data_IF_413270962010
#
_entry.id   IF_413270962010
#
_cell.length_a   1.000
_cell.length_b   1.000
_cell.length_c   1.000
_cell.angle_alpha   90.00
_cell.angle_beta   90.00
_cell.angle_gamma   90.00
#
_symmetry.space_group_name_H-M   'P 1'
#
loop_
_entity.id
_entity.type
_entity.pdbx_description
1 polymer ?
#
# COMPACT_ATOMS: atom_id res chain seq x y z
N UNK A 1 30.21 71.10 -23.21
CA UNK A 1 29.83 70.38 -22.33
C UNK A 1 28.64 69.46 -22.68
N UNK A 2 28.90 68.43 -22.81
CA UNK A 2 27.52 67.04 -22.94
C UNK A 2 28.24 66.30 -21.86
N UNK A 3 26.79 66.15 -21.73
CA UNK A 3 26.53 65.33 -20.16
C UNK A 3 26.12 63.65 -21.08
N UNK A 4 27.27 62.85 -20.43
CA UNK A 4 26.22 61.17 -20.41
C UNK A 4 25.48 60.97 -19.50
N UNK A 5 24.11 60.64 -19.77
CA UNK A 5 23.47 59.86 -18.44
C UNK A 5 23.84 58.40 -19.05
N UNK A 6 24.48 57.96 -18.16
CA UNK A 6 24.54 56.46 -18.37
C UNK A 6 23.61 55.73 -17.33
N UNK A 7 22.16 54.97 -18.19
CA UNK A 7 21.23 54.65 -17.52
C UNK A 7 21.89 53.16 -16.73
N UNK A 8 21.80 53.08 -15.27
CA UNK A 8 21.87 51.54 -14.92
C UNK A 8 21.03 50.73 -15.17
N UNK A 9 20.26 49.77 -15.96
CA UNK A 9 19.57 48.85 -16.03
C UNK A 9 19.95 47.52 -14.81
N UNK A 10 19.64 48.01 -13.59
CA UNK A 10 20.02 46.62 -12.40
C UNK A 10 18.68 45.34 -12.94
N UNK A 11 19.01 44.62 -13.61
CA UNK A 11 18.08 43.44 -13.65
C UNK A 11 17.94 42.60 -12.44
N UNK A 12 16.87 42.91 -12.15
CA UNK A 12 16.88 41.61 -10.87
C UNK A 12 16.31 40.27 -11.49
N UNK A 13 16.79 39.62 -11.17
CA UNK A 13 17.18 37.81 -12.02
C UNK A 13 16.30 37.29 -10.35
N UNK A 14 14.85 37.00 -10.99
CA UNK A 14 14.07 36.35 -10.04
C UNK A 14 15.19 34.97 -10.21
N UNK A 15 15.73 34.23 -9.19
CA UNK A 15 15.91 33.34 -9.25
C UNK A 15 14.60 32.51 -9.13
N UNK A 16 14.06 31.75 -9.92
CA UNK A 16 13.27 30.93 -9.55
C UNK A 16 13.83 29.64 -8.88
N UNK A 17 13.92 29.37 -7.37
CA UNK A 17 14.19 28.19 -6.62
C UNK A 17 13.08 27.16 -7.49
N UNK A 18 13.78 26.27 -8.03
CA UNK A 18 13.27 24.80 -8.41
C UNK A 18 13.47 24.42 -7.25
N UNK A 19 11.84 24.21 -7.11
CA UNK A 19 11.87 23.53 -5.76
C UNK A 19 11.95 21.55 -6.23
N UNK A 20 13.15 21.05 -5.42
CA UNK A 20 14.07 20.45 -5.58
C UNK A 20 13.20 19.46 -4.52
N UNK A 21 12.91 18.40 -4.98
CA UNK A 21 12.66 16.80 -4.30
C UNK A 21 13.29 16.65 -2.71
N UNK A 22 12.91 16.46 -1.90
CA UNK A 22 13.15 16.35 -0.46
C UNK A 22 14.03 15.08 -0.79
N UNK A 23 15.68 15.36 -0.42
CA UNK A 23 16.42 13.94 -0.22
C UNK A 23 16.18 13.01 0.86
N UNK A 24 15.88 12.07 0.40
CA UNK A 24 15.58 10.91 1.95
C UNK A 24 17.09 10.65 2.36
N UNK A 25 16.47 10.53 3.87
CA UNK A 25 17.78 10.18 4.76
C UNK A 25 18.28 8.94 4.56
N UNK A 26 20.17 8.76 4.85
CA UNK A 26 20.73 7.71 4.94
C UNK A 26 19.76 6.52 5.75
N UNK A 27 19.94 5.55 4.62
CA UNK A 27 19.03 4.26 5.56
C UNK A 27 20.00 3.16 5.64
N UNK A 28 20.48 2.99 6.92
CA UNK A 28 21.41 1.32 6.88
C UNK A 28 20.75 0.16 6.84
N UNK A 29 20.31 0.01 5.36
CA UNK A 29 19.83 -1.09 5.11
C UNK A 29 20.04 -1.53 3.49
N UNK A 30 19.83 -3.38 2.92
CA UNK A 30 20.47 -3.32 1.68
C UNK A 30 19.57 -2.93 1.28
N UNK A 31 17.62 -3.04 1.19
CA UNK A 31 16.62 -2.56 0.58
C UNK A 31 15.76 -1.80 1.06
N UNK A 32 14.80 -0.58 0.83
CA UNK A 32 14.06 0.32 1.53
C UNK A 32 13.02 0.68 0.76
N UNK A 33 11.68 0.68 0.48
CA UNK A 33 10.45 1.30 0.29
C UNK A 33 9.83 2.07 1.21
N UNK A 34 9.30 3.66 1.21
CA UNK A 34 8.53 4.41 1.87
C UNK A 34 7.63 4.65 0.75
N UNK A 35 6.26 4.57 1.20
CA UNK A 35 5.19 4.55 0.31
C UNK A 35 4.31 4.95 1.15
N UNK A 36 3.87 6.09 0.62
CA UNK A 36 2.30 6.82 1.22
C UNK A 36 0.96 5.86 0.57
N UNK A 37 0.23 4.99 1.40
CA UNK A 37 -0.67 4.41 1.12
C UNK A 37 -1.90 5.50 0.75
N UNK A 38 -1.76 6.71 1.59
CA UNK A 38 -3.00 7.66 0.99
C UNK A 38 -3.10 8.07 -0.22
N UNK A 39 -1.83 8.03 -0.28
CA UNK A 39 -1.64 9.03 -2.31
C UNK A 39 -1.57 7.63 -3.09
N UNK A 40 -0.87 6.76 -2.91
CA UNK A 40 -0.75 5.75 -3.34
C UNK A 40 1.09 5.78 -4.41
N UNK A 41 1.77 6.80 -3.60
CA UNK A 41 2.97 6.94 -4.40
C UNK A 41 4.38 6.63 -3.71
N UNK A 42 5.26 6.41 -4.26
CA UNK A 42 6.68 6.31 -3.56
C UNK A 42 6.93 7.28 -3.54
N UNK A 43 7.85 7.92 -2.17
CA UNK A 43 8.51 8.77 -1.50
C UNK A 43 10.13 8.77 -1.36
N UNK A 44 10.22 7.06 -1.12
CA UNK A 44 11.93 6.74 -1.05
C UNK A 44 12.00 5.52 -1.48
N UNK A 45 13.06 5.04 -2.02
CA UNK A 45 13.12 3.67 -2.60
C UNK A 45 15.18 3.75 -2.60
N UNK A 46 15.66 2.36 -2.77
CA UNK A 46 17.09 1.75 -2.98
C UNK A 46 16.31 0.41 -2.71
N UNK A 47 17.13 0.17 -3.71
CA UNK A 47 17.08 -1.20 -4.18
C UNK A 47 15.43 -2.24 -4.25
N UNK A 48 14.77 -1.35 -5.34
CA UNK A 48 13.21 -1.19 -5.18
C UNK A 48 13.32 -2.72 -5.08
N UNK A 49 14.04 -3.63 -6.29
CA UNK A 49 12.81 -4.60 -7.01
C UNK A 49 14.35 -5.81 -6.61
N UNK A 50 15.42 -5.52 -6.05
CA UNK A 50 16.83 -6.32 -5.75
C UNK A 50 15.58 -7.95 -4.91
N UNK A 51 15.69 -9.23 -5.18
CA UNK A 51 15.73 -10.21 -4.28
C UNK A 51 16.16 -10.43 -3.53
N UNK A 52 15.58 -10.68 -2.86
CA UNK A 52 15.71 -10.99 -0.98
C UNK A 52 14.71 -12.44 -0.50
N UNK A 53 15.38 -13.08 0.58
CA UNK A 53 14.68 -13.71 1.09
C UNK A 53 13.66 -12.98 2.09
N UNK A 54 12.16 -13.71 1.74
CA UNK A 54 11.51 -12.84 3.16
C UNK A 54 11.64 -12.82 4.15
N UNK A 55 11.70 -14.01 4.66
CA UNK A 55 11.91 -14.72 6.30
C UNK A 55 10.15 -14.26 6.63
N UNK A 56 10.42 -14.16 8.21
CA UNK A 56 8.41 -14.31 8.38
C UNK A 56 7.86 -12.98 8.06
N UNK A 57 8.38 -11.99 6.99
CA UNK A 57 7.67 -11.22 6.45
C UNK A 57 6.94 -12.08 5.56
N UNK A 58 7.05 -13.49 4.96
CA UNK A 58 6.10 -14.35 4.30
C UNK A 58 4.40 -14.29 4.89
N UNK A 59 4.59 -14.50 6.55
CA UNK A 59 3.29 -14.12 6.77
C UNK A 59 2.22 -13.37 6.63
N UNK A 60 2.80 -12.11 6.30
CA UNK A 60 1.70 -11.40 5.64
C UNK A 60 0.87 -11.70 4.63
N UNK A 61 1.34 -12.67 3.66
CA UNK A 61 0.13 -13.63 2.09
C UNK A 61 -0.06 -14.75 3.55
N UNK A 62 0.79 -15.60 4.27
CA UNK A 62 0.05 -16.29 5.20
C UNK A 62 -1.46 -15.76 5.56
N UNK A 63 -1.46 -14.25 6.14
CA UNK A 63 -2.31 -13.83 6.80
C UNK A 63 -3.00 -12.93 5.97
N UNK A 64 -2.81 -12.65 4.32
CA UNK A 64 -4.02 -12.13 3.49
C UNK A 64 -4.47 -13.01 2.93
N UNK A 65 -4.05 -14.39 2.71
CA UNK A 65 -4.98 -15.69 2.90
C UNK A 65 -5.96 -15.90 3.66
N UNK A 66 -5.68 -16.21 5.27
CA UNK A 66 -6.39 -16.37 5.85
C UNK A 66 -7.73 -15.24 6.08
N UNK A 67 -7.39 -14.04 6.10
CA UNK A 67 -8.00 -13.29 6.12
C UNK A 67 -9.26 -13.37 5.17
N UNK A 68 -8.72 -13.85 3.96
CA UNK A 68 -9.91 -13.98 2.67
C UNK A 68 -10.78 -15.15 3.20
N UNK A 69 -10.40 -16.19 3.53
CA UNK A 69 -10.81 -17.19 4.01
C UNK A 69 -11.84 -17.13 4.91
N UNK A 70 -11.74 -16.03 6.27
CA UNK A 70 -12.77 -15.83 6.96
C UNK A 70 -13.16 -14.51 6.65
N UNK A 71 -13.02 -13.27 5.56
CA UNK A 71 -14.40 -12.77 4.66
C UNK A 71 -15.10 -13.67 4.01
N UNK A 72 -14.64 -14.50 3.39
CA UNK A 72 -15.53 -15.33 2.43
C UNK A 72 -16.36 -16.59 3.17
N UNK A 73 -16.29 -16.40 4.58
CA UNK A 73 -16.83 -17.41 5.75
C UNK A 73 -16.05 -18.86 5.50
N UNK A 74 -15.36 -18.95 4.63
CA UNK A 74 -14.74 -20.74 4.39
C UNK A 74 -14.42 -21.16 6.34
N UNK A 75 -13.82 -20.12 6.68
CA UNK A 75 -13.46 -20.41 7.99
C UNK A 75 -14.23 -18.99 9.32
N UNK A 76 -14.17 -19.19 10.50
CA UNK A 76 -14.85 -18.14 11.57
C UNK A 76 -13.26 -18.36 12.44
N UNK A 77 -13.48 -16.99 12.93
CA UNK A 77 -12.85 -16.73 14.25
C UNK A 77 -12.53 -17.72 15.10
N UNK A 78 -13.75 -18.44 15.41
CA UNK A 78 -14.49 -19.14 16.70
C UNK A 78 -13.92 -21.17 16.67
N UNK A 79 -13.85 -20.96 15.44
CA UNK A 79 -13.89 -22.11 14.52
C UNK A 79 -12.13 -22.97 15.39
N UNK A 80 -12.21 -23.99 15.88
CA UNK A 80 -10.83 -24.55 16.09
C UNK A 80 -10.18 -25.48 15.11
N UNK A 81 -8.87 -25.15 15.51
CA UNK A 81 -8.15 -26.25 14.41
C UNK A 81 -7.27 -27.62 15.06
N UNK A 82 -7.14 -28.46 14.49
CA UNK A 82 -6.50 -29.25 15.21
C UNK A 82 -4.74 -29.49 14.91
N UNK A 83 -4.09 -29.24 15.81
CA UNK A 83 -2.31 -28.90 15.90
C UNK A 83 -2.39 -30.14 15.06
N UNK A 84 -1.43 -30.40 14.30
CA UNK A 84 -0.51 -31.36 13.47
C UNK A 84 0.74 -31.63 14.02
N UNK A 85 1.22 -32.96 14.09
CA UNK A 85 2.64 -33.13 14.45
C UNK A 85 3.42 -31.95 13.71
N UNK A 86 3.29 -32.28 12.45
CA UNK A 86 4.12 -31.34 11.50
C UNK A 86 4.20 -29.58 12.49
N UNK A 87 3.03 -29.25 12.64
CA UNK A 87 2.54 -28.07 13.20
C UNK A 87 3.46 -27.62 14.23
N UNK A 88 3.48 -28.68 15.71
CA UNK A 88 4.28 -28.81 16.23
C UNK A 88 5.48 -28.64 16.27
N UNK A 89 6.14 -29.71 15.68
CA UNK A 89 7.44 -29.87 15.46
C UNK A 89 8.44 -28.45 14.56
N UNK A 90 7.80 -27.48 14.37
CA UNK A 90 7.92 -26.28 13.17
C UNK A 90 9.04 -25.78 14.09
N UNK A 91 10.61 -25.29 13.83
CA UNK A 91 11.80 -24.90 14.58
C UNK A 91 11.42 -23.37 14.09
N UNK A 92 11.78 -22.85 15.32
CA UNK A 92 12.14 -21.35 14.98
C UNK A 92 11.38 -20.69 16.00
N UNK A 93 10.37 -19.77 15.62
CA UNK A 93 9.30 -18.74 16.51
C UNK A 93 8.11 -19.37 16.57
N UNK A 94 7.42 -19.60 18.18
CA UNK A 94 6.16 -20.60 18.11
C UNK A 94 5.55 -19.51 19.31
N UNK A 95 4.44 -19.98 19.02
CA UNK A 95 3.08 -19.59 19.87
C UNK A 95 3.48 -20.90 20.75
N UNK A 96 3.70 -22.01 20.71
CA UNK A 96 4.34 -22.95 21.67
C UNK A 96 2.87 -23.88 21.84
N UNK A 97 1.60 -23.97 20.97
CA UNK A 97 0.59 -25.39 21.13
C UNK A 97 1.34 -26.42 20.50
N UNK A 98 0.73 -27.74 20.80
CA UNK A 98 0.72 -29.37 20.94
C UNK A 98 -0.23 -29.69 20.15
N UNK A 99 -0.25 -30.89 20.01
CA UNK A 99 -1.31 -31.79 19.29
C UNK A 99 -2.22 -32.48 20.04
N UNK A 100 -2.64 -32.09 20.86
CA UNK A 100 -3.65 -32.29 22.16
C UNK A 100 -4.77 -31.15 21.91
N UNK A 101 -4.30 -30.19 22.02
CA UNK A 101 -4.67 -28.59 21.74
C UNK A 101 -5.93 -28.55 20.35
N UNK A 102 -6.92 -28.19 20.10
CA UNK A 102 -7.81 -27.66 19.96
C UNK A 102 -7.60 -26.16 19.50
N UNK A 103 -7.08 -25.39 18.47
CA UNK A 103 -6.70 -23.85 18.70
C UNK A 103 -7.66 -22.72 17.86
N UNK A 104 -8.05 -21.80 18.48
CA UNK A 104 -9.29 -21.31 17.91
C UNK A 104 -8.84 -20.46 16.77
N UNK A 105 -9.35 -20.19 15.42
CA UNK A 105 -8.75 -19.66 14.28
C UNK A 105 -8.03 -18.51 15.04
N UNK A 106 -8.86 -17.11 15.59
CA UNK A 106 -8.80 -16.03 16.04
C UNK A 106 -7.03 -16.09 17.11
N UNK A 107 -6.88 -17.27 17.78
CA UNK A 107 -6.01 -17.18 18.19
C UNK A 107 -4.54 -17.69 17.77
N UNK A 108 -4.98 -18.64 16.97
CA UNK A 108 -3.77 -19.17 15.97
C UNK A 108 -3.22 -17.92 14.70
N UNK A 109 -4.04 -16.64 14.63
CA UNK A 109 -4.18 -15.65 14.31
C UNK A 109 -2.82 -14.40 14.89
N UNK A 110 -3.84 -14.57 16.27
CA UNK A 110 -2.82 -13.69 17.12
C UNK A 110 -1.15 -14.35 17.30
N UNK A 111 -1.04 -15.32 17.61
CA UNK A 111 0.01 -16.25 17.23
C UNK A 111 0.85 -16.44 16.43
N UNK A 112 0.75 -16.01 15.15
CA UNK A 112 1.25 -15.68 14.07
C UNK A 112 2.33 -14.49 13.73
N UNK A 113 1.09 -13.53 14.42
CA UNK A 113 1.44 -12.48 14.05
C UNK A 113 2.31 -11.56 15.03
N UNK A 114 1.87 -11.80 16.46
CA UNK A 114 2.49 -11.30 17.67
C UNK A 114 4.07 -12.24 18.23
N UNK A 115 3.84 -13.57 18.11
CA UNK A 115 5.13 -14.45 18.34
C UNK A 115 6.06 -14.68 17.21
N UNK A 116 5.10 -14.18 15.88
CA UNK A 116 5.52 -14.55 14.91
C UNK A 116 5.85 -16.46 14.96
N UNK A 117 4.57 -17.13 15.22
CA UNK A 117 5.12 -18.52 15.29
C UNK A 117 4.58 -19.19 14.23
N UNK A 118 5.24 -20.28 14.34
CA UNK A 118 5.85 -20.98 12.59
C UNK A 118 4.51 -22.09 12.90
N UNK A 119 4.73 -22.59 13.88
CA UNK A 119 3.63 -23.88 14.83
C UNK A 119 2.14 -23.03 14.44
N UNK A 120 1.61 -21.93 14.87
CA UNK A 120 0.54 -21.64 14.57
C UNK A 120 0.26 -21.30 12.91
N UNK A 121 1.14 -20.64 12.18
CA UNK A 121 1.36 -20.44 10.71
C UNK A 121 1.21 -22.07 9.97
N UNK A 122 1.43 -22.43 10.30
CA UNK A 122 1.63 -24.11 9.89
C UNK A 122 0.06 -24.61 9.96
N UNK A 123 -0.47 -24.86 11.59
CA UNK A 123 -1.53 -25.25 11.60
C UNK A 123 -2.65 -24.11 10.92
N UNK A 124 -2.50 -22.90 10.50
CA UNK A 124 -3.67 -22.39 9.81
C UNK A 124 -3.25 -22.56 8.16
N UNK A 125 -2.24 -22.55 7.80
CA UNK A 125 -2.38 -23.09 6.66
C UNK A 125 -2.92 -24.51 6.66
N UNK A 126 -2.31 -25.96 7.55
CA UNK A 126 -2.96 -26.85 7.18
C UNK A 126 -4.54 -26.48 6.95
N UNK A 127 -5.24 -26.09 8.27
CA UNK A 127 -5.95 -25.38 8.24
C UNK A 127 -7.27 -25.20 7.17
N UNK A 128 -6.94 -24.28 6.45
CA UNK A 128 -7.14 -23.42 5.32
C UNK A 128 -6.89 -24.35 4.33
N UNK A 129 -5.86 -25.17 3.91
CA UNK A 129 -5.75 -25.45 2.18
C UNK A 129 -5.90 -27.32 2.32
N UNK A 130 -5.90 -27.92 3.83
CA UNK A 130 -5.76 -29.18 3.73
C UNK A 130 -3.94 -29.55 3.93
N UNK A 131 -3.40 -29.03 3.28
CA UNK A 131 -1.98 -29.55 3.36
C UNK A 131 -0.99 -28.23 3.34
N UNK A 132 0.36 -27.78 3.55
CA UNK A 132 1.47 -26.79 3.08
C UNK A 132 1.44 -26.58 1.74
N UNK A 133 1.68 -27.77 1.14
CA UNK A 133 1.75 -27.58 -0.67
C UNK A 133 0.42 -26.87 -0.72
N UNK A 134 -0.58 -27.74 -0.82
CA UNK A 134 -1.73 -26.71 -1.47
C UNK A 134 -1.92 -25.09 -0.70
N UNK A 135 -1.39 -25.06 0.92
CA UNK A 135 -1.26 -23.48 0.88
C UNK A 135 -0.50 -22.59 -0.18
N UNK A 136 0.71 -22.98 -0.12
CA UNK A 136 1.85 -22.69 -1.13
C UNK A 136 1.15 -22.46 -2.28
N UNK A 137 0.68 -23.20 -3.44
CA UNK A 137 0.13 -23.10 -4.57
C UNK A 137 -1.05 -21.90 -4.12
N UNK A 138 -1.42 -21.44 -3.27
CA UNK A 138 -2.70 -20.36 -3.05
C UNK A 138 -1.58 -19.42 -2.60
N UNK A 139 -0.46 -19.30 -2.03
CA UNK A 139 0.24 -18.04 -1.73
C UNK A 139 0.69 -17.44 -3.60
N UNK A 140 1.23 -19.04 -3.93
CA UNK A 140 1.93 -18.10 -5.46
C UNK A 140 0.89 -17.11 -6.38
N UNK A 141 -0.27 -18.27 -6.18
CA UNK A 141 -1.35 -17.64 -7.30
C UNK A 141 -2.01 -16.43 -6.50
N UNK A 142 -2.30 -15.88 -5.12
CA UNK A 142 -2.27 -14.54 -4.91
C UNK A 142 -1.23 -13.98 -5.03
N UNK A 143 -0.16 -13.96 -5.24
CA UNK A 143 1.08 -13.12 -5.51
C UNK A 143 0.80 -12.90 -7.13
N UNK A 144 0.73 -13.64 -7.76
CA UNK A 144 0.32 -13.40 -9.15
C UNK A 144 -1.00 -12.31 -9.46
N UNK A 145 -1.92 -12.87 -9.00
CA UNK A 145 -3.26 -11.65 -8.75
C UNK A 145 -2.87 -10.19 -8.00
N UNK A 146 -2.20 -10.07 -7.45
CA UNK A 146 -1.55 -8.90 -6.77
C UNK A 146 -0.45 -8.25 -7.69
N UNK A 147 -0.01 -9.28 -8.74
CA UNK A 147 0.98 -8.34 -9.50
C UNK A 147 2.69 -8.80 -8.85
N UNK A 148 2.95 -9.36 -7.74
CA UNK A 148 4.11 -9.58 -7.11
C UNK A 148 5.05 -10.69 -8.05
N UNK A 149 5.36 -10.06 -9.36
CA UNK A 149 5.72 -11.16 -10.06
C UNK A 149 7.55 -11.26 -10.10
N UNK A 150 8.37 -10.76 -9.02
CA UNK A 150 9.42 -10.75 -8.31
C UNK A 150 9.06 -11.80 -7.01
N UNK A 151 8.32 -12.63 -6.81
CA UNK A 151 8.16 -13.20 -5.29
C UNK A 151 7.73 -14.46 -5.67
N UNK A 152 8.10 -15.61 -5.24
CA UNK A 152 7.88 -16.97 -5.17
C UNK A 152 7.87 -17.55 -3.48
N UNK A 153 7.07 -18.21 -3.33
CA UNK A 153 6.96 -18.62 -2.15
C UNK A 153 7.12 -20.58 -1.83
N UNK A 154 7.89 -20.76 -0.96
CA UNK A 154 8.18 -21.86 -0.89
C UNK A 154 7.82 -23.00 0.32
N UNK A 155 7.17 -22.17 1.33
CA UNK A 155 6.30 -21.85 2.56
C UNK A 155 6.31 -21.11 3.20
N UNK A 156 4.91 -21.44 4.22
CA UNK A 156 4.05 -20.36 4.96
C UNK A 156 4.21 -19.73 5.50
N UNK A 157 6.01 -20.04 6.34
CA UNK A 157 6.51 -19.32 7.56
C UNK A 157 7.61 -18.59 6.83
N UNK A 158 8.48 -18.70 5.94
CA UNK A 158 9.07 -17.58 5.72
C UNK A 158 10.74 -18.63 6.14
N UNK A 159 10.42 -19.69 6.05
CA UNK A 159 11.68 -20.54 6.36
C UNK A 159 12.79 -20.72 5.35
N UNK A 160 14.17 -20.30 5.17
CA UNK A 160 15.05 -20.52 4.16
C UNK A 160 14.53 -21.13 3.25
N UNK A 161 14.68 -21.21 1.75
CA UNK A 161 14.31 -22.71 1.05
C UNK A 161 14.93 -22.06 -0.43
N UNK A 162 15.63 -22.86 -1.31
CA UNK A 162 15.90 -22.54 -2.18
C UNK A 162 14.64 -22.17 -3.24
N UNK A 163 14.79 -20.89 -3.95
CA UNK A 163 13.89 -20.01 -4.15
C UNK A 163 12.47 -19.41 -3.75
N UNK A 164 12.89 -18.81 -2.41
CA UNK A 164 12.02 -18.72 -1.35
C UNK A 164 12.33 -17.11 -1.42
N UNK A 165 12.10 -16.30 -2.51
CA UNK A 165 12.44 -14.85 -2.83
C UNK A 165 11.23 -13.87 -2.65
N UNK A 166 11.16 -12.40 -2.45
CA UNK A 166 10.49 -11.70 -2.76
C UNK A 166 11.00 -10.13 -3.10
N UNK A 167 10.70 -8.89 -3.34
CA UNK A 167 11.66 -7.60 -3.21
C UNK A 167 10.90 -6.47 -2.34
N UNK A 168 11.28 -5.55 -2.39
CA UNK A 168 10.88 -4.57 -1.35
C UNK A 168 9.28 -3.93 -1.99
N UNK A 169 9.53 -3.47 -3.53
CA UNK A 169 8.11 -3.29 -4.09
C UNK A 169 7.15 -4.61 -3.88
N UNK A 170 7.25 -5.70 -4.00
CA UNK A 170 6.25 -6.39 -3.73
C UNK A 170 5.83 -6.96 -2.62
N UNK A 171 6.88 -6.43 -1.72
CA UNK A 171 6.28 -6.59 0.31
C UNK A 171 5.19 -5.02 0.36
N UNK A 172 5.62 -4.13 -0.83
CA UNK A 172 4.74 -3.00 0.03
C UNK A 172 3.69 -3.15 -1.01
N UNK A 173 3.41 -3.83 -2.21
CA UNK A 173 2.50 -3.96 -2.71
C UNK A 173 1.49 -5.11 -1.72
N UNK A 174 1.87 -5.91 -1.33
CA UNK A 174 1.05 -7.24 -0.36
C UNK A 174 0.88 -6.30 0.69
N UNK A 175 1.39 -5.62 1.64
CA UNK A 175 1.19 -4.54 2.58
C UNK A 175 0.02 -3.26 2.21
N UNK A 176 0.28 -3.43 1.72
CA UNK A 176 -0.91 -2.38 0.93
C UNK A 176 -2.37 -2.76 0.49
N UNK A 177 -2.40 -3.93 0.08
CA UNK A 177 -3.38 -4.10 -0.19
C UNK A 177 -3.96 -5.19 1.14
N UNK A 178 -3.45 -6.07 2.23
CA UNK A 178 -3.39 -6.22 3.01
C UNK A 178 -4.45 -5.41 4.39
N UNK A 179 -3.98 -3.71 3.59
CA UNK A 179 -4.54 -3.15 4.85
C UNK A 179 -5.71 -2.24 3.73
N UNK A 180 -5.72 -2.33 2.56
CA UNK A 180 -7.28 -2.20 2.07
C UNK A 180 -8.53 -3.34 2.05
N UNK A 181 -7.75 -3.90 1.76
CA UNK A 181 -8.83 -5.27 1.25
C UNK A 181 -9.74 -6.14 2.83
N UNK A 182 -8.75 -5.94 3.65
CA UNK A 182 -8.53 -6.40 5.78
C UNK A 182 -8.69 -5.42 6.39
N UNK A 183 -9.04 -4.50 5.97
CA UNK A 183 -9.36 -2.87 7.24
C UNK A 183 -9.29 -3.74 8.88
N UNK A 184 -10.34 -4.96 8.77
CA UNK A 184 -10.87 -4.98 9.90
C UNK A 184 -10.22 -5.89 10.96
N UNK A 185 -9.09 -6.57 10.55
CA UNK A 185 -8.09 -7.69 10.96
C UNK A 185 -6.52 -6.44 11.04
N UNK A 186 -6.34 -5.16 10.80
CA UNK A 186 -5.33 -4.72 11.12
C UNK A 186 -5.00 -4.34 12.72
N UNK A 187 -6.23 -4.69 13.18
CA UNK A 187 -5.84 -4.23 14.46
C UNK A 187 -5.19 -5.21 15.77
N UNK A 188 -5.46 -7.04 14.81
CA UNK A 188 -4.01 -7.71 15.27
C UNK A 188 -2.71 -7.61 15.21
N UNK A 189 -2.09 -6.68 13.89
CA UNK A 189 -0.97 -6.29 14.17
C UNK A 189 -0.53 -5.58 15.46
N UNK A 190 -1.41 -4.33 15.60
CA UNK A 190 -1.01 -3.80 17.04
C UNK A 190 -1.10 -4.31 18.60
N UNK A 191 -1.47 -5.41 18.39
CA UNK A 191 -1.16 -6.14 19.74
C UNK A 191 0.08 -6.24 20.19
N UNK A 192 0.71 -5.39 21.38
CA UNK A 192 1.82 -5.47 21.54
C UNK A 192 2.19 -7.00 22.40
N UNK A 193 1.39 -7.42 23.39
CA UNK A 193 1.53 -8.43 24.13
C UNK A 193 0.30 -9.52 23.90
N UNK A 194 0.38 -10.64 23.83
CA UNK A 194 -0.39 -12.08 23.50
C UNK A 194 0.75 -13.01 23.86
N UNK A 195 -0.59 -13.80 25.03
CA UNK A 195 -0.03 -15.09 25.56
C UNK A 195 -1.08 -16.15 25.31
N UNK A 196 -0.95 -17.37 24.47
CA UNK A 196 -1.80 -18.31 24.93
C UNK A 196 -1.23 -19.29 26.02
N UNK A 197 -2.24 -20.68 26.28
CA UNK A 197 -1.99 -21.56 27.18
C UNK A 197 -0.35 -22.63 26.48
N UNK A 198 0.43 -22.48 27.07
CA UNK A 198 1.71 -23.38 27.08
C UNK A 198 2.99 -21.75 26.28
N UNK A 199 2.52 -20.66 26.06
CA UNK A 199 3.48 -19.46 25.71
C UNK A 199 4.22 -19.34 26.48
N UNK A 200 5.73 -19.13 26.54
CA UNK A 200 6.75 -18.84 28.37
C UNK A 200 6.53 -17.33 28.10
N UNK A 201 6.47 -16.25 28.89
CA UNK A 201 6.33 -15.17 29.31
C UNK A 201 7.17 -14.36 28.43
N UNK A 202 8.44 -14.96 28.21
CA UNK A 202 9.95 -14.18 27.36
C UNK A 202 9.26 -14.71 25.75
N UNK A 203 8.42 -14.70 25.36
CA UNK A 203 7.93 -14.63 24.08
C UNK A 203 6.46 -14.41 23.83
N UNK A 204 5.79 -13.67 25.17
CA UNK A 204 4.42 -12.72 24.79
C UNK A 204 4.33 -11.37 24.11
N UNK A 205 5.55 -11.05 23.44
CA UNK A 205 5.65 -9.48 23.03
C UNK A 205 5.89 -9.84 21.93
N UNK A 206 5.20 -8.94 21.04
CA UNK A 206 5.33 -8.41 19.52
C UNK A 206 6.75 -7.77 19.25
N UNK A 207 7.46 -8.44 18.22
CA UNK A 207 9.04 -8.34 17.85
C UNK A 207 8.77 -6.97 17.14
N UNK A 208 7.54 -6.19 16.92
CA UNK A 208 7.96 -4.94 16.25
C UNK A 208 8.09 -3.94 17.36
N UNK A 209 8.98 -3.59 17.80
CA UNK A 209 9.69 -2.61 18.47
C UNK A 209 8.65 -1.28 18.60
N UNK A 210 8.38 -0.58 17.11
CA UNK A 210 8.24 0.65 17.28
C UNK A 210 6.47 0.42 17.72
N UNK A 211 6.35 -0.43 17.86
CA UNK A 211 4.44 -0.30 18.93
C UNK A 211 4.47 -0.10 20.00
N UNK A 212 6.10 -0.12 20.74
CA UNK A 212 6.14 0.37 21.85
C UNK A 212 6.62 1.41 21.71
N UNK A 213 7.52 2.55 21.14
CA UNK A 213 7.95 3.59 20.45
C UNK A 213 7.34 4.91 20.11
N UNK A 214 6.14 4.41 19.10
CA UNK A 214 5.18 5.07 18.34
C UNK A 214 4.17 5.14 18.59
N UNK A 215 2.94 5.73 19.11
CA UNK A 215 1.60 5.21 18.95
C UNK A 215 0.73 5.34 17.83
N UNK A 216 2.01 6.05 16.81
CA UNK A 216 0.98 6.12 15.45
C UNK A 216 1.19 4.80 14.97
N UNK A 217 2.52 4.30 15.00
CA UNK A 217 2.26 2.83 14.20
C UNK A 217 1.22 1.45 15.06
N UNK A 218 0.51 1.00 13.78
CA UNK A 218 -0.19 -0.18 13.80
C UNK A 218 0.02 -1.32 13.70
N UNK A 219 0.84 -1.58 12.73
CA UNK A 219 1.94 -2.90 12.12
C UNK A 219 2.90 -2.61 11.77
N UNK A 220 3.49 -3.42 10.49
CA UNK A 220 2.80 -5.03 10.36
C UNK A 220 3.92 -5.86 11.02
N UNK A 221 4.63 -6.49 10.09
CA UNK A 221 5.47 -7.54 10.72
C UNK A 221 6.90 -7.38 10.34
N UNK A 222 7.65 -8.27 11.17
CA UNK A 222 9.21 -8.44 11.22
C UNK A 222 9.53 -10.20 10.70
N UNK A 223 10.52 -9.95 10.03
CA UNK A 223 11.43 -11.14 9.27
C UNK A 223 12.87 -11.10 9.88
N UNK A 224 13.23 -12.05 9.87
CA UNK A 224 14.99 -12.64 10.37
C UNK A 224 15.42 -13.97 10.08
N UNK A 225 16.37 -14.01 9.18
CA UNK A 225 16.94 -15.26 8.64
C UNK A 225 18.33 -14.89 8.87
N UNK A 226 19.60 -15.43 8.52
CA UNK A 226 21.07 -14.89 8.40
C UNK A 226 20.98 -14.37 6.88
N UNK A 227 20.41 -14.89 6.37
CA UNK A 227 20.49 -14.50 4.78
C UNK A 227 19.72 -13.14 4.40
N UNK A 228 18.41 -13.39 4.95
CA UNK A 228 18.11 -12.06 5.09
C UNK A 228 18.06 -10.47 5.86
N UNK A 229 18.89 -11.21 7.20
CA UNK A 229 19.42 -9.87 8.18
C UNK A 229 18.03 -9.36 8.37
N UNK A 230 17.73 -8.27 8.83
CA UNK A 230 16.83 -7.81 9.85
C UNK A 230 15.89 -7.17 9.24
N UNK A 231 14.85 -7.49 9.28
CA UNK A 231 13.63 -6.75 8.16
C UNK A 231 12.37 -6.52 8.98
N UNK A 232 11.79 -5.66 8.24
CA UNK A 232 10.48 -5.01 8.77
C UNK A 232 9.31 -4.07 7.74
N UNK A 233 8.49 -4.43 7.87
CA UNK A 233 7.02 -3.63 7.19
C UNK A 233 6.42 -3.08 8.16
N UNK A 234 6.52 -1.92 8.33
CA UNK A 234 5.75 -0.90 9.15
C UNK A 234 4.73 0.18 8.89
N UNK A 235 3.59 -0.07 9.51
CA UNK A 235 2.71 0.82 8.66
C UNK A 235 2.40 2.50 10.14
N UNK A 236 2.43 3.39 9.77
CA UNK A 236 1.98 4.12 10.62
C UNK A 236 0.24 4.89 9.75
N UNK A 237 -0.06 5.13 11.08
CA UNK A 237 -1.62 6.58 10.48
C UNK A 237 -1.59 7.56 11.54
N UNK A 238 -0.91 8.91 10.81
CA UNK A 238 -1.42 10.35 11.63
C UNK A 238 -2.73 11.12 11.10
N UNK A 239 -3.02 11.82 11.87
CA UNK A 239 -3.79 12.65 11.97
C UNK A 239 -3.73 14.04 10.80
N UNK A 240 -4.36 13.73 9.53
CA UNK A 240 -4.55 15.14 8.49
C UNK A 240 -5.50 15.56 8.23
N UNK A 241 -6.20 16.72 9.63
CA UNK A 241 -6.92 17.15 9.34
C UNK A 241 -7.80 17.69 7.66
N UNK A 242 -6.80 18.39 7.09
CA UNK A 242 -6.73 18.36 5.35
C UNK A 242 -7.41 18.04 4.73
N UNK A 243 -7.53 16.30 5.11
CA UNK A 243 -7.50 15.49 4.37
C UNK A 243 -9.25 14.64 4.51
N UNK A 244 -9.85 15.50 5.60
CA UNK A 244 -11.14 15.10 5.62
C UNK A 244 -12.39 15.41 4.21
N UNK A 245 -13.24 14.66 3.65
CA UNK A 245 -13.70 15.00 2.68
C UNK A 245 -14.99 15.56 3.53
N UNK A 246 -15.72 16.53 3.09
CA UNK A 246 -16.97 17.44 3.26
C UNK A 246 -18.11 16.08 3.06
N UNK A 247 -17.84 14.90 2.08
CA UNK A 247 -18.88 14.16 2.09
C UNK A 247 -18.79 13.10 3.07
N UNK A 248 -18.05 12.71 3.59
CA UNK A 248 -17.46 11.36 4.32
C UNK A 248 -18.78 11.27 5.57
N UNK A 249 -19.39 9.92 5.35
CA UNK A 249 -20.06 9.42 6.61
C UNK A 249 -19.33 9.89 7.66
N UNK A 250 -20.02 10.78 8.64
CA UNK A 250 -19.55 10.34 10.53
C UNK A 250 -19.00 8.93 10.79
N UNK A 251 -17.71 9.25 11.48
CA UNK A 251 -17.23 8.06 12.18
C UNK A 251 -16.30 7.40 10.99
N UNK A 252 -16.67 7.69 9.62
CA UNK A 252 -15.43 6.64 8.30
C UNK A 252 -14.29 6.88 8.82
N UNK A 253 -13.53 5.88 8.50
CA UNK A 253 -12.19 6.78 8.05
C UNK A 253 -11.67 7.53 7.62
N UNK A 254 -12.62 8.03 6.38
CA UNK A 254 -12.33 9.51 5.66
C UNK A 254 -12.83 10.59 6.43
N UNK A 255 -13.83 10.47 7.29
CA UNK A 255 -14.18 11.30 8.16
C UNK A 255 -12.96 11.53 9.42
N UNK A 256 -12.01 10.57 9.47
CA UNK A 256 -11.07 10.86 10.47
C UNK A 256 -9.74 11.48 9.78
N UNK A 257 -9.58 12.02 8.56
CA UNK A 257 -8.67 12.71 7.68
C UNK A 257 -7.35 12.19 8.32
N UNK A 258 -7.11 10.85 8.39
CA UNK A 258 -5.76 9.98 8.64
C UNK A 258 -4.77 9.58 7.63
N UNK A 259 -3.47 10.37 7.42
CA UNK A 259 -2.75 9.72 6.42
C UNK A 259 -1.51 8.65 6.83
N UNK A 260 -1.73 7.97 6.53
CA UNK A 260 -1.37 5.96 6.00
C UNK A 260 0.63 6.31 5.35
N UNK A 261 1.48 5.82 6.11
CA UNK A 261 2.55 5.91 5.45
C UNK A 261 3.08 4.66 5.92
N UNK A 262 3.91 3.87 5.05
CA UNK A 262 4.22 2.56 4.57
C UNK A 262 5.58 2.66 4.39
N UNK A 263 6.42 1.44 5.59
CA UNK A 263 7.84 1.28 5.41
C UNK A 263 8.22 0.15 5.34
N UNK A 264 9.13 -0.45 4.40
CA UNK A 264 9.61 -1.91 4.06
C UNK A 264 11.48 -1.32 4.34
N UNK A 265 11.77 -2.42 5.37
CA UNK A 265 13.35 -2.33 5.60
C UNK A 265 14.06 -3.51 5.74
N UNK A 266 14.48 -3.60 4.65
CA UNK A 266 15.46 -5.69 4.78
C UNK A 266 16.78 -5.12 5.15
N UNK A 267 17.41 -6.37 5.60
CA UNK A 267 18.67 -6.42 5.67
C UNK A 267 19.12 -5.53 6.18
N UNK A 268 19.28 -4.98 7.91
CA UNK A 268 19.33 -4.34 8.78
C UNK A 268 20.26 -5.00 9.47
N UNK A 269 21.12 -4.46 10.35
CA UNK A 269 21.90 -4.82 11.36
C UNK A 269 21.51 -5.57 12.46
N UNK A 270 20.46 -5.20 13.03
CA UNK A 270 19.62 -5.59 14.20
C UNK A 270 18.28 -5.22 14.25
N UNK A 271 17.84 -5.79 15.05
CA UNK A 271 16.23 -5.80 15.92
C UNK A 271 16.24 -4.25 16.09
N UNK A 272 16.95 -3.41 16.89
CA UNK A 272 17.19 -2.10 17.24
C UNK A 272 17.35 -0.99 15.51
N UNK A 273 18.26 -1.55 14.62
CA UNK A 273 18.45 -0.84 13.82
C UNK A 273 17.30 -0.62 12.50
N UNK A 274 16.59 -2.44 11.99
CA UNK A 274 15.58 -1.88 11.66
C UNK A 274 14.18 -1.37 12.24
N UNK A 275 14.08 -1.21 13.30
CA UNK A 275 12.95 -0.31 13.97
C UNK A 275 13.42 1.43 14.03
N UNK A 276 15.01 1.29 13.88
CA UNK A 276 15.14 2.86 14.14
C UNK A 276 15.34 3.34 12.23
N UNK A 277 15.47 2.58 11.30
CA UNK A 277 15.87 2.82 10.11
C UNK A 277 14.24 2.71 9.60
N UNK A 278 12.83 2.13 10.22
CA UNK A 278 11.71 2.85 9.37
C UNK A 278 10.99 3.93 10.20
N UNK A 279 11.15 4.17 11.69
CA UNK A 279 10.90 4.96 11.73
C UNK A 279 11.71 6.23 11.48
N UNK A 280 12.80 6.38 10.95
CA UNK A 280 13.28 7.93 10.62
C UNK A 280 12.69 7.67 9.00
N UNK A 281 12.48 6.74 8.17
CA UNK A 281 11.52 6.75 6.81
C UNK A 281 10.56 7.31 7.09
N UNK A 282 9.59 6.87 7.99
CA UNK A 282 8.24 7.29 8.76
C UNK A 282 7.83 8.82 8.63
N UNK A 283 9.08 8.99 9.69
CA UNK A 283 8.96 10.23 10.36
C UNK A 283 9.45 11.48 9.21
N UNK A 284 10.63 10.91 8.25
CA UNK A 284 11.12 11.95 7.28
C UNK A 284 9.93 12.02 6.29
N UNK A 285 9.30 11.08 6.03
CA UNK A 285 7.81 11.03 5.31
C UNK A 285 6.64 11.87 5.50
N UNK A 286 6.57 12.29 6.85
CA UNK A 286 5.78 12.75 7.78
C UNK A 286 5.81 14.52 7.69
N UNK A 287 7.60 14.46 7.38
CA UNK A 287 7.81 15.78 7.92
C UNK A 287 8.00 16.36 6.05
N UNK A 288 8.68 15.79 5.37
CA UNK A 288 9.27 16.23 4.36
C UNK A 288 8.09 16.46 2.84
N UNK A 289 7.23 15.54 3.25
CA UNK A 289 5.84 16.01 2.34
C UNK A 289 4.53 16.05 3.01
N UNK A 290 3.61 16.82 2.59
CA UNK A 290 2.49 17.08 2.88
C UNK A 290 1.52 16.30 1.53
N UNK A 291 0.19 15.68 2.36
CA UNK A 291 -0.50 15.25 1.73
C UNK A 291 -1.66 16.34 1.21
N UNK A 292 -2.05 16.67 -0.36
CA UNK A 292 -3.17 17.49 -0.62
C UNK A 292 -4.33 16.74 -1.24
N UNK A 293 -5.30 16.68 -1.14
CA UNK A 293 -6.91 16.51 -1.29
C UNK A 293 -7.08 17.25 -2.57
N UNK A 294 -6.73 16.78 -3.70
CA UNK A 294 -7.13 17.79 -4.80
C UNK A 294 -9.36 17.16 -5.25
N UNK A 295 -9.66 16.21 -5.32
CA UNK A 295 -11.08 16.22 -5.37
C UNK A 295 -11.74 14.75 -4.70
N UNK A 296 -12.84 14.72 -4.20
CA UNK A 296 -13.58 13.89 -3.81
C UNK A 296 -13.94 12.98 -4.49
N UNK A 297 -13.87 11.44 -3.95
CA UNK A 297 -14.29 10.03 -4.31
C UNK A 297 -15.48 10.72 -5.04
N UNK A 298 -15.96 9.91 -6.68
CA UNK A 298 -16.65 10.17 -7.28
C UNK A 298 -17.16 11.55 -7.99
N UNK A 299 -16.15 12.42 -7.80
CA UNK A 299 -16.18 13.87 -8.09
C UNK A 299 -15.53 13.61 -9.49
N UNK A 300 -16.69 14.58 -10.49
CA UNK A 300 -16.20 14.52 -12.09
C UNK A 300 -15.06 15.40 -12.46
N UNK A 301 -13.95 15.20 -12.72
CA UNK A 301 -12.65 16.05 -12.68
C UNK A 301 -12.88 17.05 -14.28
N UNK A 302 -13.40 15.89 -14.79
CA UNK A 302 -13.48 16.58 -16.50
C UNK A 302 -15.26 16.03 -17.15
N UNK A 303 -15.61 16.26 -17.68
CA UNK A 303 -16.64 16.00 -18.21
C UNK A 303 -16.85 15.99 -20.14
N UNK A 304 -15.95 15.16 -20.55
CA UNK A 304 -15.37 15.12 -22.00
C UNK A 304 -16.80 14.80 -23.06
N UNK A 305 -16.73 15.20 -24.10
CA UNK A 305 -17.82 15.10 -25.31
C UNK A 305 -17.37 13.80 -25.64
N UNK A 306 -18.56 12.90 -25.83
CA UNK A 306 -18.73 11.58 -26.08
C UNK A 306 -19.26 11.95 -27.18
N UNK A 307 -18.85 11.15 -28.50
CA UNK A 307 -19.29 11.06 -30.11
C UNK A 307 -20.12 9.77 -29.89
N UNK A 308 -21.35 9.74 -30.74
CA UNK A 308 -21.77 8.53 -31.43
C UNK A 308 -22.36 7.95 -29.96
N UNK A 309 -22.34 8.41 -28.75
CA UNK A 309 -23.13 8.22 -27.44
C UNK A 309 -24.77 8.32 -27.67
N UNK A 310 -25.65 7.46 -26.88
CA UNK A 310 -26.52 8.03 -25.94
C UNK A 310 -26.84 9.35 -25.24
N UNK A 311 -25.88 9.51 -24.40
CA UNK A 311 -25.44 10.23 -23.78
C UNK A 311 -24.22 12.02 -24.61
N UNK A 312 -24.10 13.35 -24.12
CA UNK A 312 -22.97 13.62 -25.03
C UNK A 312 -21.60 13.97 -24.22
N UNK A 313 -21.72 13.76 -23.04
CA UNK A 313 -21.19 13.93 -22.33
C UNK A 313 -20.45 12.52 -21.34
N UNK A 314 -19.08 12.49 -20.64
CA UNK A 314 -18.75 11.09 -20.05
C UNK A 314 -18.16 11.94 -18.43
N UNK A 315 -19.14 11.51 -17.41
CA UNK A 315 -18.02 12.16 -15.93
C UNK A 315 -16.61 11.49 -15.96
N UNK A 316 -15.27 12.12 -16.21
CA UNK A 316 -14.08 11.36 -15.54
C UNK A 316 -13.30 11.73 -14.46
N UNK A 317 -13.13 10.71 -13.49
CA UNK A 317 -12.65 10.95 -12.11
C UNK A 317 -12.24 9.54 -11.26
N UNK A 318 -12.46 9.76 -10.31
CA UNK A 318 -11.91 7.92 -9.52
C UNK A 318 -13.16 7.95 -8.63
N UNK A 319 -13.26 7.08 -8.14
CA UNK A 319 -14.40 6.25 -6.97
C UNK A 319 -13.50 6.71 -5.54
N UNK A 320 -12.55 6.64 -5.63
CA UNK A 320 -11.66 7.34 -4.52
C UNK A 320 -11.52 8.55 -4.47
N UNK A 321 -10.76 9.02 -3.46
CA UNK A 321 -10.85 10.62 -3.61
C UNK A 321 -9.34 11.04 -4.14
N UNK A 322 -8.94 11.90 -4.62
CA UNK A 322 -7.78 12.15 -5.44
C UNK A 322 -6.76 12.87 -4.17
N UNK A 323 -5.75 12.17 -3.89
CA UNK A 323 -5.10 12.69 -2.87
C UNK A 323 -3.05 12.55 -3.41
N UNK A 324 -2.87 13.67 -3.60
CA UNK A 324 -1.26 13.34 -3.68
C UNK A 324 -0.36 14.21 -3.05
N UNK A 325 0.70 13.24 -2.71
CA UNK A 325 1.66 13.50 -1.67
C UNK A 325 2.76 14.78 -2.50
N UNK A 326 2.85 15.75 -2.08
CA UNK A 326 4.08 16.46 -2.72
C UNK A 326 5.10 17.06 -1.65
N UNK A 327 5.93 17.33 -1.70
CA UNK A 327 7.24 18.59 -0.79
C UNK A 327 6.37 19.29 0.01
N UNK A 328 6.74 19.69 1.07
CA UNK A 328 5.97 20.38 2.15
C UNK A 328 6.34 21.84 1.67
N UNK A 329 5.42 22.38 1.53
CA UNK A 329 5.04 24.27 1.32
C UNK A 329 4.96 24.10 -0.37
N UNK A 330 4.91 22.93 -1.08
CA UNK A 330 4.17 23.01 -2.27
C UNK A 330 2.65 22.87 -2.32
N UNK A 331 2.01 22.65 -1.39
CA UNK A 331 0.32 22.38 -2.33
C UNK A 331 -0.23 23.14 -2.35
N UNK A 332 0.55 24.56 -1.80
CA UNK A 332 -0.69 25.87 -2.49
C UNK A 332 -0.13 26.11 -3.63
N UNK A 333 0.20 25.63 -4.86
CA UNK A 333 1.08 25.99 -5.56
C UNK A 333 1.33 24.91 -7.29
N UNK A 334 0.08 23.85 -6.57
CA UNK A 334 -0.15 22.64 -6.96
C UNK A 334 -0.54 23.12 -8.97
N UNK A 335 -0.45 23.07 -9.73
CA UNK A 335 -1.21 23.24 -10.91
C UNK A 335 -2.05 21.21 -11.57
N UNK A 336 -2.83 21.25 -12.16
CA UNK A 336 -3.58 20.57 -12.93
C UNK A 336 -3.66 20.48 -13.99
N UNK A 337 -3.66 19.07 -14.46
CA UNK A 337 -3.78 19.03 -16.44
C UNK A 337 -4.23 17.99 -16.24
N UNK A 338 -5.29 18.21 -17.34
CA UNK A 338 -5.87 16.28 -17.95
C UNK A 338 -5.45 16.62 -19.19
N UNK A 339 -4.97 15.00 -19.37
CA UNK A 339 -3.93 14.52 -21.00
C UNK A 339 -4.86 13.37 -21.22
N UNK A 340 -5.86 13.57 -22.20
CA UNK A 340 -6.79 12.48 -22.88
C UNK A 340 -6.37 12.28 -23.77
N UNK A 341 -6.89 10.98 -25.15
CA UNK A 341 -7.21 10.88 -25.98
C UNK A 341 -8.25 11.69 -26.52
N UNK A 342 -8.12 12.05 -27.53
CA UNK A 342 -9.44 12.80 -28.44
C UNK A 342 -9.89 11.84 -29.79
N UNK A 343 -11.08 11.83 -30.39
CA UNK A 343 -12.17 12.19 -29.67
C UNK A 343 -12.63 10.84 -28.85
N UNK A 344 -13.60 10.93 -27.68
CA UNK A 344 -14.12 9.93 -26.74
C UNK A 344 -15.31 9.68 -27.56
N UNK A 345 -15.35 7.78 -27.99
CA UNK A 345 -16.43 7.39 -28.91
C UNK A 345 -17.21 6.17 -28.24
N UNK A 346 -18.22 6.14 -27.81
CA UNK A 346 -19.14 5.27 -27.53
C UNK A 346 -18.93 3.97 -28.07
N UNK A 347 -19.13 3.06 -27.67
CA UNK A 347 -19.37 2.85 -26.24
C UNK A 347 -18.55 3.24 -25.36
N UNK A 348 -19.16 3.82 -23.84
CA UNK A 348 -18.01 3.71 -22.81
C UNK A 348 -17.98 2.90 -21.73
N UNK A 349 -17.17 2.02 -21.43
CA UNK A 349 -17.91 1.14 -20.27
C UNK A 349 -17.62 1.78 -19.03
N UNK A 350 -18.05 1.68 -17.84
CA UNK A 350 -17.83 2.49 -16.39
C UNK A 350 -16.46 1.55 -16.10
N UNK A 351 -15.49 2.72 -15.87
CA UNK A 351 -14.37 2.05 -14.90
C UNK A 351 -13.33 2.17 -15.90
N UNK A 352 -13.75 2.14 -17.29
CA UNK A 352 -12.63 2.98 -18.44
C UNK A 352 -11.58 3.56 -18.43
N UNK A 353 -10.41 3.76 -18.26
CA UNK A 353 -9.94 4.70 -18.06
C UNK A 353 -9.63 5.26 -19.83
N UNK A 354 -10.06 6.72 -19.62
CA UNK A 354 -9.82 7.87 -20.53
C UNK A 354 -9.24 8.96 -20.54
N UNK A 355 -8.61 9.23 -19.56
CA UNK A 355 -7.26 10.27 -19.39
C UNK A 355 -6.43 9.48 -18.48
N UNK A 356 -5.95 10.98 -17.84
CA UNK A 356 -4.48 11.14 -16.62
C UNK A 356 -5.24 12.61 -16.08
N UNK A 357 -5.01 12.72 -14.69
CA UNK A 357 -4.66 13.71 -14.25
C UNK A 357 -3.60 14.18 -14.06
N UNK A 358 -2.56 15.04 -14.80
CA UNK A 358 -0.91 15.46 -14.24
C UNK A 358 -1.02 16.40 -13.20
N UNK A 359 -0.61 16.50 -12.24
CA UNK A 359 -0.40 17.27 -11.15
C UNK A 359 1.09 17.96 -11.25
N UNK A 360 1.33 18.98 -11.07
CA UNK A 360 2.46 19.79 -11.09
C UNK A 360 2.71 20.72 -10.07
N UNK A 361 3.79 20.85 -9.99
CA UNK A 361 4.31 21.78 -8.72
C UNK A 361 5.24 22.32 -9.25
N UNK A 362 5.55 23.73 -9.91
CA UNK A 362 5.79 24.53 -10.77
C UNK A 362 5.96 23.61 -11.88
N UNK A 363 7.82 23.24 -12.24
CA UNK A 363 7.55 22.78 -13.66
C UNK A 363 8.03 20.95 -13.70
N UNK A 364 8.00 20.84 -12.04
CA UNK A 364 8.01 19.33 -12.05
C UNK A 364 6.57 18.46 -11.84
N UNK A 365 6.40 17.67 -12.52
CA UNK A 365 5.20 16.50 -12.48
C UNK A 365 5.23 15.40 -11.35
N UNK A 366 4.56 15.96 -10.07
CA UNK A 366 4.71 15.55 -8.73
C UNK A 366 3.38 14.16 -8.86
N UNK A 367 2.59 13.76 -9.41
CA UNK A 367 1.58 13.11 -9.82
C UNK A 367 1.10 12.88 -11.24
N UNK A 368 0.86 11.18 -11.81
CA UNK A 368 -0.26 10.94 -12.53
C UNK A 368 -1.36 10.32 -12.16
N UNK A 369 -2.30 10.63 -12.36
CA UNK A 369 -3.64 9.85 -11.45
C UNK A 369 -4.36 9.38 -12.89
N UNK A 370 -4.79 8.25 -12.94
CA UNK A 370 -5.82 7.50 -14.38
C UNK A 370 -6.96 8.12 -14.23
N UNK A 371 -7.71 8.76 -14.99
CA UNK A 371 -9.02 9.23 -14.85
C UNK A 371 -9.74 8.10 -15.47
N UNK A 372 -11.19 7.44 -14.74
CA UNK A 372 -11.88 6.41 -15.18
C UNK A 372 -12.94 7.22 -15.12
N UNK A 373 -13.88 6.46 -16.34
CA UNK A 373 -15.49 6.98 -16.09
C UNK A 373 -16.06 6.22 -15.67
N UNK A 374 -16.59 7.67 -15.00
CA UNK A 374 -17.88 7.15 -13.87
C UNK A 374 -18.90 6.63 -13.94
N UNK A 375 -19.62 6.75 -14.70
CA UNK A 375 -20.56 6.07 -15.60
C UNK A 375 -20.60 5.35 -16.74
N UNK A 376 -21.46 4.54 -17.76
CA UNK A 376 -21.29 3.90 -18.38
C UNK A 376 -21.81 5.12 -20.07
N UNK A 377 -22.07 4.65 -21.09
CA UNK A 377 -22.42 5.61 -22.19
C UNK A 377 -22.92 4.66 -23.17
N UNK A 378 -23.73 4.62 -23.52
CA UNK A 378 -24.20 3.29 -24.41
C UNK A 378 -23.86 3.94 -25.97
N UNK A 379 -24.21 3.21 -27.03
CA UNK A 379 -24.13 3.83 -28.28
C UNK A 379 -25.17 4.75 -28.30
N UNK A 380 -25.46 5.60 -29.15
CA UNK A 380 -26.35 6.57 -29.93
C UNK A 380 -27.50 5.72 -30.80
N UNK A 381 -28.99 5.21 -31.00
CA UNK A 381 -29.07 4.98 -32.52
C UNK A 381 -29.19 5.34 -33.61
N UNK A 382 -29.04 4.99 -34.91
CA UNK A 382 -28.77 4.62 -36.04
C UNK A 382 -28.43 6.20 -36.66
N UNK A 383 -29.19 7.26 -36.44
CA UNK A 383 -29.55 8.69 -36.60
C UNK A 383 -28.46 9.30 -35.94
N UNK A 384 -28.25 9.06 -34.84
CA UNK A 384 -27.34 9.93 -33.84
C UNK A 384 -25.54 9.59 -34.01
N UNK A 385 -25.58 8.20 -34.76
CA UNK A 385 -24.34 7.40 -35.02
C UNK A 385 -23.78 8.37 -36.57
N UNK A 386 -24.58 8.24 -37.29
CA UNK A 386 -24.73 8.96 -38.68
C UNK A 386 -24.49 10.47 -38.73
N UNK A 387 -25.07 11.38 -38.02
CA UNK A 387 -24.57 12.72 -37.72
C UNK A 387 -23.37 13.00 -36.98
N UNK A 388 -23.11 12.14 -35.94
CA UNK A 388 -21.73 12.35 -35.43
C UNK A 388 -20.80 11.63 -36.03
N UNK A 389 -20.70 11.12 -36.96
CA UNK A 389 -19.51 9.94 -37.77
C UNK A 389 -19.26 11.54 -38.89
N UNK A 390 -20.28 12.05 -39.60
CA UNK A 390 -20.21 13.23 -40.31
C UNK A 390 -19.59 14.32 -39.89
N UNK A 391 -20.19 14.72 -38.98
CA UNK A 391 -19.66 15.96 -38.29
C UNK A 391 -17.94 15.66 -37.25
N UNK A 392 -17.44 13.93 -37.27
CA UNK A 392 -16.06 13.66 -37.26
C UNK A 392 -15.26 13.67 -38.55
N UNK A 393 -16.06 13.55 -39.16
CA UNK A 393 -15.36 13.44 -40.67
C UNK A 393 -14.90 14.98 -41.31
N UNK A 394 -15.71 15.87 -40.59
CA UNK A 394 -15.19 17.34 -40.97
C UNK A 394 -14.53 18.22 -40.46
N UNK A 395 -13.75 17.33 -39.30
CA UNK A 395 -12.82 17.99 -38.35
C UNK A 395 -11.07 17.43 -38.72
#
# INVERSE_FOLDING_TARGET
MKSLFAALLAGLSLAVAAQTVPQAPEIAARAYLLLDVTSNQVLASKELDTPVEPASLTKLMTAYIVFDALRSKKINLTQTMPVSEKAWKMPGSRMFIDPKMQVPVEDLVKGMIVQSGNDATMALAEGVAGSEERFVELMNAQAQVLGMKATSYKNPEGLTAPGHTTTARDLGTLATRLLQDFPDYVGYYAIKKYRYPGTPAANDSNRNLLLFRDPTVDGLKTGHTDAAGYCLVATAKRNFPQLVSASAPAGSAAAAGGRRLLSVVLGASSENARANESQKLLNWGYTAFEAVKLFDGNQAVVSPKVWKGAASEVKLGRYAPIIVAVPAGSGAKLQTEVVRNEPVVAPVTQGQVLGTLRVRAGEQVVAEVPLLALEKVEQAGIFGRAWDGLRLWIR
#
